data_IF_417681097371
#
_entry.id   IF_417681097371
#
_cell.length_a   1.000
_cell.length_b   1.000
_cell.length_c   1.000
_cell.angle_alpha   90.00
_cell.angle_beta   90.00
_cell.angle_gamma   90.00
#
_symmetry.space_group_name_H-M   'P 1'
#
loop_
_entity.id
_entity.type
_entity.pdbx_description
1 polymer ?
#
# COMPACT_ATOMS: atom_id res chain seq x y z
N UNK A 1 -57.93 8.38 26.69
CA UNK A 1 -57.61 8.45 25.30
C UNK A 1 -56.58 7.55 24.33
N UNK A 2 -56.49 6.45 23.76
CA UNK A 2 -55.83 5.53 23.55
C UNK A 2 -54.46 5.80 22.81
N UNK A 3 -53.59 5.17 22.84
CA UNK A 3 -52.01 4.64 22.61
C UNK A 3 -52.28 3.73 21.40
N UNK A 4 -52.19 3.75 20.43
CA UNK A 4 -52.24 2.63 19.51
C UNK A 4 -50.95 1.85 19.03
N UNK A 5 -50.66 1.36 19.61
CA UNK A 5 -49.36 0.51 19.23
C UNK A 5 -48.62 0.41 17.67
N UNK A 6 -48.45 0.91 17.01
CA UNK A 6 -47.54 0.53 15.66
C UNK A 6 -46.25 -1.09 16.09
N UNK A 7 -47.37 -2.02 15.55
CA UNK A 7 -46.58 -3.56 15.43
C UNK A 7 -46.14 -3.25 14.06
N UNK A 8 -44.74 -2.81 13.61
CA UNK A 8 -44.19 -3.05 12.29
C UNK A 8 -43.91 -4.20 11.97
N UNK A 9 -44.01 -4.81 11.48
CA UNK A 9 -43.75 -6.65 11.28
C UNK A 9 -42.28 -6.34 10.31
N UNK A 10 -41.26 -6.55 10.93
CA UNK A 10 -39.90 -6.56 10.59
C UNK A 10 -39.73 -7.35 9.30
N UNK A 11 -40.24 -6.94 8.01
CA UNK A 11 -39.35 -8.01 7.03
C UNK A 11 -37.76 -7.82 7.11
N UNK A 12 -37.24 -9.05 6.93
CA UNK A 12 -35.93 -9.22 7.21
C UNK A 12 -34.39 -7.94 5.80
N UNK A 13 -34.60 -6.57 6.84
CA UNK A 13 -33.45 -6.17 6.67
C UNK A 13 -32.05 -7.06 6.70
N UNK A 14 -31.99 -7.56 5.34
CA UNK A 14 -30.48 -8.27 5.10
C UNK A 14 -29.14 -7.06 5.84
N UNK A 15 -28.48 -7.21 6.81
CA UNK A 15 -27.64 -6.46 7.45
C UNK A 15 -26.55 -6.27 6.37
N UNK A 16 -26.41 -5.15 5.66
CA UNK A 16 -25.55 -4.54 5.31
C UNK A 16 -24.47 -5.11 5.45
N UNK A 17 -23.39 -5.69 5.41
CA UNK A 17 -21.84 -6.14 5.34
C UNK A 17 -21.41 -4.85 5.52
N UNK A 18 -21.39 -3.76 6.66
CA UNK A 18 -21.24 -2.71 6.68
C UNK A 18 -18.84 -3.56 6.48
N UNK A 19 -18.02 -3.50 5.54
CA UNK A 19 -17.26 -3.34 5.34
C UNK A 19 -16.42 -3.51 4.02
N UNK A 20 -15.24 -2.63 3.92
CA UNK A 20 -14.75 -2.51 3.13
C UNK A 20 -14.54 -3.26 1.46
N UNK A 21 -14.77 -2.59 0.51
CA UNK A 21 -14.63 -3.65 -0.76
C UNK A 21 -13.72 -4.40 -0.72
N UNK A 22 -14.03 -5.67 -1.17
CA UNK A 22 -13.40 -7.06 -1.55
C UNK A 22 -12.66 -6.91 -2.58
N UNK A 23 -11.74 -6.90 -2.62
CA UNK A 23 -10.53 -6.48 -4.22
C UNK A 23 -10.54 -7.77 -5.15
N UNK A 24 -10.32 -8.96 -4.33
CA UNK A 24 -10.51 -10.23 -5.01
C UNK A 24 -11.77 -10.78 -5.82
N UNK A 25 -12.80 -10.20 -5.35
CA UNK A 25 -14.36 -9.99 -5.75
C UNK A 25 -14.27 -9.18 -6.49
N UNK A 26 -13.94 -7.85 -6.86
CA UNK A 26 -13.45 -7.06 -7.89
C UNK A 26 -12.81 -7.68 -9.30
N UNK A 27 -11.99 -8.02 -8.91
CA UNK A 27 -10.54 -8.57 -10.22
C UNK A 27 -11.23 -9.94 -10.41
N UNK A 28 -12.26 -10.85 -9.83
CA UNK A 28 -13.00 -12.31 -10.21
C UNK A 28 -13.92 -11.48 -11.15
N UNK A 29 -14.62 -9.80 -11.00
CA UNK A 29 -15.61 -9.92 -11.82
C UNK A 29 -15.19 -9.28 -13.08
N UNK A 30 -13.71 -8.61 -12.87
CA UNK A 30 -13.03 -7.99 -14.13
C UNK A 30 -12.54 -9.41 -14.99
N UNK A 31 -12.21 -10.53 -14.72
CA UNK A 31 -12.09 -11.51 -15.33
C UNK A 31 -13.29 -11.77 -15.81
N UNK A 32 -14.19 -12.35 -15.33
CA UNK A 32 -15.75 -12.72 -16.01
C UNK A 32 -16.26 -11.85 -16.58
N UNK A 33 -15.90 -10.27 -16.71
CA UNK A 33 -16.18 -9.54 -18.00
C UNK A 33 -15.34 -9.74 -19.09
N UNK A 34 -14.57 -10.03 -19.54
CA UNK A 34 -13.34 -10.48 -20.10
C UNK A 34 -13.76 -11.73 -20.31
N UNK A 35 -13.69 -12.58 -19.92
CA UNK A 35 -14.16 -14.01 -20.09
C UNK A 35 -15.33 -14.78 -19.66
N UNK A 36 -16.60 -14.44 -19.96
CA UNK A 36 -17.54 -15.01 -18.65
C UNK A 36 -17.81 -16.54 -18.56
N UNK A 37 -17.21 -16.87 -19.80
CA UNK A 37 -16.63 -19.10 -19.76
C UNK A 37 -15.86 -18.87 -18.69
N UNK A 38 -15.30 -18.62 -18.26
CA UNK A 38 -14.43 -18.50 -17.13
C UNK A 38 -15.02 -18.67 -15.53
N UNK A 39 -15.99 -18.14 -15.70
CA UNK A 39 -16.96 -17.79 -13.87
C UNK A 39 -17.44 -19.14 -13.39
N UNK A 40 -16.80 -19.61 -12.66
CA UNK A 40 -17.42 -20.50 -11.98
C UNK A 40 -18.05 -19.97 -10.10
N UNK A 41 -18.31 -21.14 -9.39
CA UNK A 41 -18.69 -21.17 -8.24
C UNK A 41 -18.03 -21.98 -7.27
N UNK A 42 -17.30 -21.30 -6.38
CA UNK A 42 -16.81 -22.24 -5.43
C UNK A 42 -17.62 -22.20 -3.91
N UNK A 43 -17.50 -22.83 -2.71
CA UNK A 43 -17.84 -22.65 -1.56
C UNK A 43 -16.29 -22.03 -0.87
N UNK A 44 -16.81 -21.29 0.23
CA UNK A 44 -15.94 -20.62 0.84
C UNK A 44 -16.02 -21.29 2.54
N UNK A 45 -15.21 -21.05 3.36
CA UNK A 45 -14.69 -22.36 4.52
C UNK A 45 -16.22 -22.40 5.51
N UNK A 46 -17.50 -21.00 5.23
CA UNK A 46 -18.06 -21.01 5.69
C UNK A 46 -19.63 -21.93 5.14
N UNK A 47 -19.02 -22.45 4.23
CA UNK A 47 -19.93 -23.21 3.20
C UNK A 47 -20.98 -22.33 2.50
N UNK A 48 -21.20 -20.75 2.11
CA UNK A 48 -21.40 -20.19 1.05
C UNK A 48 -20.96 -20.27 -0.03
N UNK A 49 -21.57 -19.93 -1.21
CA UNK A 49 -21.13 -20.27 -2.43
C UNK A 49 -20.81 -18.79 -3.09
N UNK A 50 -19.31 -18.79 -3.53
CA UNK A 50 -18.83 -17.60 -3.72
C UNK A 50 -18.26 -17.30 -5.55
N UNK A 51 -18.02 -16.23 -6.19
CA UNK A 51 -17.80 -16.80 -7.69
C UNK A 51 -16.11 -17.04 -7.36
N UNK A 52 -15.85 -17.57 -8.67
CA UNK A 52 -14.55 -18.31 -8.82
C UNK A 52 -14.18 -18.03 -10.18
N UNK A 53 -12.97 -18.06 -10.51
CA UNK A 53 -12.41 -18.52 -11.96
C UNK A 53 -11.81 -19.78 -11.98
N UNK A 54 -12.76 -20.34 -13.28
CA UNK A 54 -11.83 -21.86 -13.24
C UNK A 54 -10.43 -21.52 -14.19
N UNK A 55 -9.68 -21.90 -13.01
CA UNK A 55 -8.21 -22.00 -13.80
C UNK A 55 -8.32 -22.37 -14.98
N UNK A 56 -8.33 -23.64 -15.08
CA UNK A 56 -8.10 -24.32 -16.42
C UNK A 56 -8.70 -23.70 -17.95
N UNK A 57 -10.00 -23.24 -17.90
CA UNK A 57 -11.04 -22.97 -18.60
C UNK A 57 -9.93 -21.75 -19.10
N UNK A 58 -9.73 -20.77 -18.04
CA UNK A 58 -8.66 -19.48 -18.65
C UNK A 58 -7.18 -19.79 -19.40
N UNK A 59 -6.83 -21.13 -18.89
CA UNK A 59 -6.13 -21.63 -19.74
C UNK A 59 -5.90 -22.10 -21.40
N UNK A 60 -7.01 -22.17 -21.04
CA UNK A 60 -7.80 -22.72 -22.68
C UNK A 60 -7.60 -21.67 -23.39
N UNK A 61 -8.62 -20.42 -23.37
CA UNK A 61 -8.35 -19.48 -23.80
C UNK A 61 -7.04 -18.05 -23.56
N UNK A 62 -6.60 -18.34 -23.20
CA UNK A 62 -4.64 -17.50 -23.41
C UNK A 62 -4.09 -19.00 -24.02
N UNK A 63 -4.28 -20.10 -24.24
CA UNK A 63 -3.70 -20.60 -25.43
C UNK A 63 -2.04 -21.27 -24.97
N UNK A 64 -1.30 -21.03 -25.97
CA UNK A 64 0.36 -21.13 -25.55
C UNK A 64 1.50 -20.15 -25.38
N UNK A 65 0.61 -18.86 -24.85
CA UNK A 65 0.61 -17.68 -24.17
C UNK A 65 0.91 -17.78 -22.53
N UNK A 66 1.03 -19.43 -22.29
CA UNK A 66 0.84 -19.37 -20.81
C UNK A 66 2.56 -19.67 -20.36
N UNK A 67 2.89 -18.90 -19.10
CA UNK A 67 4.34 -19.85 -18.61
C UNK A 67 3.69 -20.67 -17.97
N UNK A 68 3.83 -22.05 -17.74
CA UNK A 68 3.39 -23.38 -17.42
C UNK A 68 5.05 -24.00 -16.62
N UNK A 69 5.63 -23.19 -15.80
CA UNK A 69 7.11 -23.69 -15.30
C UNK A 69 7.75 -23.45 -14.30
N UNK A 70 8.93 -23.34 -13.72
CA UNK A 70 9.53 -23.03 -12.78
C UNK A 70 10.60 -22.32 -13.17
N UNK A 71 10.73 -21.63 -14.50
CA UNK A 71 11.60 -20.83 -14.45
C UNK A 71 10.62 -19.99 -15.23
N UNK A 72 10.88 -18.65 -14.41
CA UNK A 72 9.38 -17.48 -14.94
C UNK A 72 10.43 -16.49 -13.63
N UNK A 73 10.25 -15.10 -14.52
CA UNK A 73 10.72 -13.72 -13.53
C UNK A 73 10.00 -14.01 -13.02
N UNK A 74 10.24 -13.98 -11.51
CA UNK A 74 9.56 -13.42 -10.36
C UNK A 74 10.43 -13.32 -8.96
N UNK A 75 9.89 -11.53 -8.40
CA UNK A 75 10.88 -11.42 -7.50
C UNK A 75 9.51 -11.97 -6.20
N UNK A 76 10.69 -12.81 -5.34
CA UNK A 76 9.81 -13.64 -3.82
C UNK A 76 10.66 -13.04 -3.00
N UNK A 77 9.82 -13.94 -1.92
CA UNK A 77 10.59 -13.93 -0.60
C UNK A 77 9.50 -14.43 0.64
N UNK A 78 10.09 -14.49 1.42
CA UNK A 78 9.14 -15.51 2.55
C UNK A 78 8.28 -14.96 2.84
N UNK A 79 6.76 -15.26 2.96
CA UNK A 79 5.41 -14.61 3.21
C UNK A 79 4.61 -13.64 2.41
N UNK A 80 5.32 -13.40 1.13
CA UNK A 80 4.72 -12.82 -0.05
C UNK A 80 3.22 -13.23 -0.44
N UNK A 81 2.68 -14.57 -0.23
CA UNK A 81 1.48 -14.88 -0.36
C UNK A 81 0.70 -14.06 0.31
N UNK A 82 1.09 -13.80 2.18
CA UNK A 82 0.36 -13.93 2.83
C UNK A 82 0.29 -12.08 2.77
N UNK A 83 1.08 -11.44 2.24
CA UNK A 83 1.40 -9.98 2.12
C UNK A 83 0.29 -9.91 0.88
N UNK A 84 0.27 -10.94 -0.08
CA UNK A 84 -1.00 -10.43 -1.16
C UNK A 84 -2.23 -10.99 0.06
N UNK A 85 -2.36 -11.66 -0.15
CA UNK A 85 -3.97 -11.93 1.13
C UNK A 85 -4.43 -11.03 2.03
N UNK A 86 -3.10 -10.10 2.72
CA UNK A 86 -3.77 -9.43 3.51
C UNK A 86 -3.94 -7.83 2.89
N UNK A 87 -3.59 -7.51 1.26
CA UNK A 87 -4.36 -6.25 1.33
C UNK A 87 -5.29 -6.61 0.73
N UNK A 88 -6.32 -7.68 0.39
CA UNK A 88 -7.60 -8.16 -0.46
C UNK A 88 -8.45 -8.18 0.69
N UNK A 89 -8.02 -8.39 2.04
CA UNK A 89 -8.71 -8.91 3.42
C UNK A 89 -9.50 -7.39 3.79
N UNK A 90 -11.12 -7.08 3.63
CA UNK A 90 -12.03 -6.59 4.19
C UNK A 90 -11.93 -6.01 5.73
N UNK A 91 -11.88 -5.14 6.08
CA UNK A 91 -11.95 -4.30 7.07
C UNK A 91 -13.24 -4.15 7.63
N UNK A 92 -13.57 -4.38 8.79
CA UNK A 92 -15.01 -3.36 9.88
C UNK A 92 -14.61 -2.41 10.11
N UNK A 93 -14.04 -1.99 10.28
CA UNK A 93 -13.28 -0.65 11.57
C UNK A 93 -13.45 0.48 10.32
N UNK A 94 -14.36 1.68 10.89
CA UNK A 94 -14.71 2.79 10.61
C UNK A 94 -13.84 3.96 10.89
N UNK A 95 -13.48 5.17 9.95
CA UNK A 95 -13.32 6.39 10.77
C UNK A 95 -14.40 7.13 11.39
N UNK A 96 -13.82 7.98 12.64
CA UNK A 96 -14.87 8.56 13.59
C UNK A 96 -14.14 9.96 13.81
N UNK A 97 -15.12 10.82 13.65
CA UNK A 97 -14.30 12.56 13.90
C UNK A 97 -14.08 12.44 15.31
N UNK A 98 -13.03 13.50 15.26
CA UNK A 98 -12.40 13.45 16.64
C UNK A 98 -12.50 15.34 16.54
N UNK A 99 -13.30 15.83 17.39
CA UNK A 99 -13.99 16.94 16.78
C UNK A 99 -13.34 17.94 18.38
N UNK A 100 -12.96 17.55 19.18
CA UNK A 100 -11.81 18.21 20.43
C UNK A 100 -10.74 18.30 19.68
N UNK A 101 -9.79 17.29 19.14
CA UNK A 101 -8.81 17.67 18.35
C UNK A 101 -8.81 18.54 16.94
N UNK A 102 -9.70 18.48 16.63
CA UNK A 102 -10.19 19.09 14.95
C UNK A 102 -9.79 20.35 14.95
N UNK A 103 -9.67 21.44 14.15
CA UNK A 103 -9.74 22.75 13.93
C UNK A 103 -10.12 22.90 12.57
N UNK A 104 -11.09 23.91 12.65
CA UNK A 104 -12.14 24.30 11.96
C UNK A 104 -13.00 23.03 11.26
N UNK A 105 -13.45 21.59 11.52
CA UNK A 105 -13.88 20.97 11.26
C UNK A 105 -14.19 20.90 10.16
N UNK A 106 -15.69 21.63 10.43
CA UNK A 106 -16.89 22.32 9.22
C UNK A 106 -15.91 22.58 7.73
N UNK A 107 -14.96 23.37 8.10
CA UNK A 107 -14.72 23.99 6.52
C UNK A 107 -13.15 23.62 6.17
N UNK A 108 -12.33 23.11 7.18
CA UNK A 108 -11.27 22.66 6.58
C UNK A 108 -11.11 21.65 5.53
N UNK A 109 -10.40 21.33 4.69
CA UNK A 109 -10.19 20.57 3.03
C UNK A 109 -9.10 19.43 3.39
N UNK A 110 -8.93 19.89 4.68
CA UNK A 110 -7.76 18.72 5.18
C UNK A 110 -7.73 17.45 6.41
N UNK A 111 -7.76 16.21 6.00
CA UNK A 111 -7.93 15.69 6.68
C UNK A 111 -6.67 15.07 7.66
N UNK A 112 -6.41 14.69 9.02
CA UNK A 112 -5.74 13.90 9.70
C UNK A 112 -6.35 13.04 10.21
N UNK A 113 -5.77 11.41 9.69
CA UNK A 113 -6.31 10.65 10.61
C UNK A 113 -5.34 9.76 11.04
N UNK A 114 -5.20 9.13 12.18
CA UNK A 114 -4.67 8.40 13.25
C UNK A 114 -5.23 7.11 13.33
N UNK A 115 -4.01 6.14 13.11
CA UNK A 115 -4.26 4.47 13.22
C UNK A 115 -3.07 3.71 12.93
N UNK A 116 -3.80 2.55 12.74
CA UNK A 116 -2.92 1.42 11.91
C UNK A 116 -3.09 1.80 10.09
N UNK A 117 -2.00 2.61 9.66
CA UNK A 117 -2.26 2.73 7.89
C UNK A 117 -2.59 2.07 7.19
N UNK A 118 -2.64 0.12 7.04
CA UNK A 118 -2.89 -0.77 6.46
C UNK A 118 -4.31 -0.70 6.87
N UNK A 119 -5.24 -0.40 7.97
CA UNK A 119 -6.27 -0.72 7.57
C UNK A 119 -7.35 0.79 7.78
N UNK A 120 -6.35 1.82 7.92
CA UNK A 120 -6.83 3.24 6.98
C UNK A 120 -6.87 3.02 5.71
N UNK A 121 -5.72 2.47 4.57
CA UNK A 121 -5.71 2.66 3.62
C UNK A 121 -7.12 1.56 3.30
N UNK A 122 -7.52 0.63 3.75
CA UNK A 122 -8.72 -0.33 3.35
C UNK A 122 -9.78 0.47 3.56
N UNK A 123 -10.17 0.83 4.64
CA UNK A 123 -10.90 2.15 4.71
C UNK A 123 -11.14 3.14 3.22
N UNK A 124 -10.10 3.70 3.30
CA UNK A 124 -10.07 4.78 2.07
C UNK A 124 -10.41 4.36 0.64
N UNK A 125 -10.39 2.74 0.41
CA UNK A 125 -10.97 2.12 -0.86
C UNK A 125 -12.11 2.85 -1.02
N UNK A 126 -13.27 2.52 -0.13
CA UNK A 126 -14.45 2.90 -0.22
C UNK A 126 -14.44 4.42 -1.05
N UNK A 127 -13.82 5.49 -0.42
CA UNK A 127 -14.14 7.06 -0.76
C UNK A 127 -13.35 7.26 -1.68
N UNK A 128 -12.35 7.04 -1.62
CA UNK A 128 -10.78 8.09 -2.57
C UNK A 128 -10.32 6.44 -3.56
N UNK A 129 -10.84 5.73 -3.96
CA UNK A 129 -10.58 4.26 -4.76
C UNK A 129 -10.49 5.36 -6.20
N UNK A 130 -8.89 5.72 -6.42
CA UNK A 130 -9.16 6.05 -8.04
C UNK A 130 -8.86 7.69 -7.85
N UNK A 131 -9.16 8.39 -7.11
CA UNK A 131 -9.03 9.70 -6.65
C UNK A 131 -8.24 10.77 -6.18
N UNK A 132 -6.87 10.29 -5.85
CA UNK A 132 -5.11 10.53 -4.89
C UNK A 132 -4.65 11.49 -6.37
N UNK A 133 -4.39 12.17 -6.40
CA UNK A 133 -3.08 12.86 -7.59
C UNK A 133 -1.81 12.50 -7.09
N UNK A 134 -1.43 12.33 -5.69
CA UNK A 134 -0.07 12.31 -5.40
C UNK A 134 -0.26 11.47 -3.94
N UNK A 135 0.96 10.98 -4.14
CA UNK A 135 1.11 9.68 -2.32
C UNK A 135 2.81 10.28 -2.38
N UNK A 136 2.98 11.24 -1.49
CA UNK A 136 4.36 10.77 -0.85
C UNK A 136 4.36 10.01 0.49
N UNK A 137 5.32 8.81 0.95
CA UNK A 137 5.50 8.20 1.68
C UNK A 137 7.53 8.36 2.02
N UNK A 138 7.34 7.89 3.32
CA UNK A 138 8.71 7.91 4.03
C UNK A 138 8.59 6.77 4.97
N UNK A 139 9.14 5.45 4.27
CA UNK A 139 8.71 4.22 5.19
C UNK A 139 9.98 4.14 6.28
N UNK A 140 10.22 3.26 6.84
CA UNK A 140 11.15 2.70 8.05
C UNK A 140 12.52 1.91 7.05
N UNK A 141 13.43 2.71 6.96
CA UNK A 141 14.42 2.45 5.81
C UNK A 141 15.05 0.80 6.05
N UNK A 142 14.81 0.07 6.69
CA UNK A 142 15.38 -1.43 7.67
C UNK A 142 16.64 -0.71 7.76
N UNK A 143 17.37 0.02 8.41
CA UNK A 143 18.98 0.41 8.66
C UNK A 143 19.18 -1.00 9.65
N UNK A 144 18.50 -1.75 10.82
CA UNK A 144 18.80 -2.39 11.45
C UNK A 144 18.45 -1.84 13.02
N UNK A 145 18.00 -0.88 12.97
CA UNK A 145 17.58 -0.32 14.62
C UNK A 145 16.07 -0.05 13.94
N UNK A 146 15.60 0.04 12.74
CA UNK A 146 14.18 0.64 13.11
C UNK A 146 13.08 -0.77 13.29
N UNK A 147 11.79 -0.28 13.56
CA UNK A 147 11.05 -0.45 13.74
C UNK A 147 10.24 -1.20 12.93
N UNK A 148 10.12 -2.55 12.26
CA UNK A 148 8.89 -2.58 11.09
C UNK A 148 7.76 -3.45 11.99
N UNK A 149 6.82 -3.35 11.61
CA UNK A 149 5.19 -3.17 12.15
C UNK A 149 5.45 -5.09 11.63
N UNK A 150 5.41 -5.77 13.35
CA UNK A 150 4.89 -7.30 12.95
C UNK A 150 3.54 -7.69 12.34
N UNK A 151 3.46 -7.60 11.14
CA UNK A 151 1.74 -8.15 10.54
C UNK A 151 2.24 -9.40 10.45
N UNK A 152 1.82 -9.80 11.54
CA UNK A 152 1.53 -11.66 12.21
C UNK A 152 0.51 -12.03 11.37
N UNK A 153 0.37 -12.37 10.33
CA UNK A 153 -0.82 -13.07 9.59
C UNK A 153 -1.96 -13.83 10.54
N UNK A 154 -1.31 -14.34 11.28
CA UNK A 154 -1.84 -15.58 11.87
C UNK A 154 -1.69 -15.55 13.52
N UNK A 155 -2.42 -14.54 13.84
CA UNK A 155 -2.63 -14.32 15.32
C UNK A 155 -4.35 -14.61 15.46
N UNK A 156 -4.64 -15.72 16.56
CA UNK A 156 -5.82 -16.15 17.06
C UNK A 156 -6.47 -14.91 17.80
N UNK A 157 -7.21 -14.71 17.85
CA UNK A 157 -8.49 -14.02 18.48
C UNK A 157 -8.12 -13.40 20.03
N UNK A 158 -7.45 -14.49 20.48
CA UNK A 158 -7.03 -14.69 21.99
C UNK A 158 -5.82 -13.74 22.52
N UNK A 159 -4.45 -13.75 21.28
CA UNK A 159 -3.21 -13.14 20.95
C UNK A 159 -3.55 -11.90 20.86
N UNK A 160 -4.15 -11.84 20.02
CA UNK A 160 -5.12 -10.22 19.69
C UNK A 160 -5.49 -9.36 20.70
N UNK A 161 -5.96 -9.65 21.89
CA UNK A 161 -6.49 -9.51 22.83
C UNK A 161 -5.63 -9.42 23.85
N UNK A 162 -4.55 -10.07 24.32
CA UNK A 162 -3.44 -10.13 25.22
C UNK A 162 -2.25 -9.25 24.31
N UNK A 163 -2.11 -8.69 23.62
CA UNK A 163 -1.44 -7.61 22.68
C UNK A 163 -2.59 -6.21 22.88
N UNK A 164 -3.66 -6.12 23.01
CA UNK A 164 -4.54 -5.02 23.20
C UNK A 164 -4.44 -4.41 24.50
N UNK A 165 -3.76 -4.82 25.62
CA UNK A 165 -3.90 -4.61 26.63
C UNK A 165 -2.14 -3.57 27.13
N UNK A 166 -1.43 -4.15 26.16
CA UNK A 166 -0.04 -3.19 25.88
C UNK A 166 -0.08 -2.34 25.30
N UNK A 167 -0.91 -0.77 26.40
CA UNK A 167 -0.72 0.20 26.41
C UNK A 167 0.63 0.59 27.27
N UNK A 168 1.46 1.98 26.99
CA UNK A 168 2.41 2.35 27.35
C UNK A 168 1.61 3.22 28.58
N UNK A 169 2.72 3.49 29.66
CA UNK A 169 1.51 4.61 30.39
C UNK A 169 1.56 6.25 29.92
N UNK A 170 1.49 6.12 28.53
CA UNK A 170 1.13 7.55 28.21
C UNK A 170 0.36 6.97 26.98
N UNK A 171 -0.90 5.57 26.90
CA UNK A 171 -1.47 5.49 26.53
C UNK A 171 -1.35 5.01 24.93
N UNK A 172 -0.20 5.02 24.25
CA UNK A 172 0.17 3.90 23.46
C UNK A 172 0.12 3.19 22.80
N UNK A 173 -0.11 2.21 21.83
CA UNK A 173 0.17 0.80 21.74
C UNK A 173 1.40 0.51 21.53
N UNK A 174 1.80 0.23 22.39
CA UNK A 174 3.51 -0.56 22.07
C UNK A 174 3.61 -1.61 21.14
N UNK A 175 2.19 -2.00 20.68
CA UNK A 175 2.20 -3.59 20.08
C UNK A 175 2.31 -3.47 19.03
N UNK A 176 3.05 -4.27 17.89
CA UNK A 176 3.36 -4.49 17.08
C UNK A 176 4.35 -4.13 16.06
N UNK A 177 5.45 -3.23 16.78
CA UNK A 177 6.55 -2.83 16.07
C UNK A 177 8.01 -4.14 16.89
N UNK A 178 8.44 -4.18 16.14
CA UNK A 178 9.61 -5.01 16.57
C UNK A 178 10.60 -4.52 15.71
N UNK A 179 11.97 -4.43 16.31
CA UNK A 179 13.37 -4.53 16.20
C UNK A 179 13.72 -5.39 14.86
N UNK A 180 13.73 -4.96 13.67
CA UNK A 180 14.23 -5.34 12.35
C UNK A 180 15.72 -5.71 12.68
N UNK A 181 16.27 -6.79 12.96
CA UNK A 181 17.58 -6.95 13.11
C UNK A 181 18.08 -7.34 11.82
N UNK A 182 19.67 -7.02 11.26
CA UNK A 182 20.11 -7.02 10.17
C UNK A 182 20.73 -8.53 10.54
N UNK A 183 20.71 -9.05 11.58
CA UNK A 183 21.32 -10.64 11.80
C UNK A 183 19.65 -11.59 11.86
N UNK A 184 18.90 -11.43 11.56
CA UNK A 184 17.55 -11.66 11.29
C UNK A 184 17.80 -12.72 10.33
N UNK A 185 16.99 -13.60 9.67
CA UNK A 185 17.12 -14.53 8.46
C UNK A 185 16.05 -13.61 7.82
N UNK A 186 15.11 -13.51 8.36
CA UNK A 186 14.00 -12.58 7.58
C UNK A 186 14.00 -10.76 7.74
N UNK A 187 15.24 -10.32 8.05
CA UNK A 187 15.35 -9.48 7.87
C UNK A 187 14.45 -8.67 6.58
N UNK A 188 15.09 -8.85 5.26
CA UNK A 188 14.13 -7.90 4.26
C UNK A 188 13.13 -8.83 3.74
N UNK A 189 12.53 -9.77 4.53
CA UNK A 189 11.02 -10.85 4.05
C UNK A 189 10.60 -9.95 5.00
N UNK A 190 10.49 -9.20 6.15
CA UNK A 190 9.55 -8.74 6.90
C UNK A 190 9.04 -6.91 6.84
N UNK A 191 10.39 -6.70 6.68
CA UNK A 191 9.83 -5.52 5.51
C UNK A 191 9.24 -5.40 4.42
N UNK A 192 9.85 -6.25 3.43
CA UNK A 192 8.57 -6.43 2.22
C UNK A 192 7.02 -6.92 2.66
N UNK A 193 6.87 -7.94 3.58
CA UNK A 193 5.72 -8.27 3.87
C UNK A 193 5.11 -6.94 4.55
N UNK A 194 5.76 -5.88 5.50
CA UNK A 194 5.31 -4.83 5.56
C UNK A 194 4.80 -3.72 4.64
N UNK A 195 5.29 -4.00 3.53
CA UNK A 195 5.42 -2.54 2.48
C UNK A 195 4.59 -2.99 1.68
N UNK A 196 4.07 -4.45 1.01
CA UNK A 196 3.23 -4.94 0.27
C UNK A 196 1.97 -4.60 0.21
N UNK A 197 1.38 -4.92 0.99
CA UNK A 197 -0.37 -4.56 1.27
C UNK A 197 -0.37 -2.87 1.05
N UNK A 198 0.21 -2.17 1.56
CA UNK A 198 0.43 -0.91 1.80
C UNK A 198 0.38 -0.33 0.65
N UNK A 199 1.44 -0.37 -0.09
CA UNK A 199 1.65 0.18 -1.51
C UNK A 199 0.86 -0.41 -2.71
N UNK A 200 0.04 -2.03 -2.49
CA UNK A 200 -0.85 -2.22 -3.44
C UNK A 200 -2.19 -1.48 -2.81
N UNK A 201 -2.74 -1.12 -2.12
CA UNK A 201 -3.85 -0.40 -1.76
C UNK A 201 -3.75 1.52 -1.77
N UNK A 202 -2.17 1.70 -1.61
CA UNK A 202 -2.13 3.19 -2.27
C UNK A 202 -2.07 2.82 -3.47
N UNK A 203 -1.59 2.39 -4.41
CA UNK A 203 -1.68 2.31 -6.16
C UNK A 203 -2.89 2.08 -6.35
N UNK A 204 -4.08 1.45 -5.36
CA UNK A 204 -5.83 1.68 -5.79
C UNK A 204 -6.14 3.03 -5.54
N UNK A 205 -5.77 3.95 -4.98
CA UNK A 205 -6.36 5.05 -4.49
C UNK A 205 -5.94 5.89 -5.45
N UNK A 206 -4.81 5.95 -6.17
CA UNK A 206 -4.13 6.67 -7.22
C UNK A 206 -4.85 6.71 -8.53
N UNK A 207 -5.36 8.50 -8.69
CA UNK A 207 -5.93 8.71 -10.12
C UNK A 207 -4.86 7.25 -10.95
N UNK A 208 -5.44 7.55 -12.81
CA UNK A 208 -5.00 7.07 -13.76
C UNK A 208 -3.42 7.66 -13.85
N UNK A 209 -3.76 8.95 -13.66
CA UNK A 209 -2.28 10.00 -14.36
C UNK A 209 -1.94 10.62 -13.23
N UNK A 210 -1.98 9.81 -11.54
CA UNK A 210 -1.77 9.77 -10.14
C UNK A 210 -0.12 9.29 -10.68
N UNK A 211 0.57 9.74 -8.85
CA UNK A 211 2.01 9.17 -8.76
C UNK A 211 2.23 9.14 -7.70
N UNK A 212 3.46 8.35 -7.29
CA UNK A 212 3.48 8.01 -5.77
C UNK A 212 5.30 8.10 -6.06
N UNK A 213 5.75 9.07 -4.79
CA UNK A 213 7.16 9.23 -4.14
C UNK A 213 7.54 8.51 -3.16
N UNK A 214 8.22 7.90 -2.81
CA UNK A 214 9.08 7.24 -1.95
C UNK A 214 10.53 7.38 -1.43
N UNK A 215 10.30 8.15 -0.42
CA UNK A 215 12.13 8.08 0.44
C UNK A 215 12.77 6.36 0.63
N UNK A 216 13.80 6.52 0.18
CA UNK A 216 14.50 5.78 0.77
C UNK A 216 15.92 5.40 0.96
N UNK A 217 16.70 4.80 1.73
CA UNK A 217 17.62 4.90 1.39
C UNK A 217 18.64 3.60 0.85
N UNK A 218 20.13 3.33 0.68
CA UNK A 218 20.21 2.18 0.20
C UNK A 218 20.06 0.89 0.42
N UNK A 219 19.54 0.41 1.51
CA UNK A 219 19.48 -0.51 2.56
C UNK A 219 18.49 -1.74 1.94
N UNK A 220 17.11 -1.04 1.65
CA UNK A 220 16.15 -1.68 0.54
C UNK A 220 15.52 -1.05 -0.77
N UNK A 221 16.41 -0.02 -1.33
CA UNK A 221 16.19 0.32 -2.40
C UNK A 221 15.55 -0.66 -3.81
N UNK A 222 16.33 -1.48 -3.71
CA UNK A 222 16.90 -2.23 -4.97
C UNK A 222 15.12 -3.34 -4.48
N UNK A 223 15.24 -3.94 -3.33
CA UNK A 223 14.19 -4.32 -2.91
C UNK A 223 12.36 -3.82 -3.22
N UNK A 224 12.59 -2.73 -2.93
CA UNK A 224 11.52 -1.40 -3.52
C UNK A 224 10.92 -1.24 -4.66
N UNK A 225 12.32 -1.18 -5.21
CA UNK A 225 12.29 -0.57 -6.69
C UNK A 225 11.39 -2.46 -7.24
N UNK A 226 11.69 -3.73 -7.12
CA UNK A 226 11.68 -4.50 -7.59
C UNK A 226 9.82 -4.75 -7.31
N UNK A 227 9.26 -4.07 -6.10
CA UNK A 227 8.29 -4.55 -5.40
C UNK A 227 7.32 -3.57 -6.17
N UNK A 228 7.50 -2.48 -6.36
CA UNK A 228 7.51 -1.40 -7.11
C UNK A 228 6.83 -1.91 -8.71
N UNK A 229 8.07 -1.96 -9.63
CA UNK A 229 7.71 -2.69 -10.90
C UNK A 229 6.62 -3.86 -10.69
N UNK A 230 6.37 -4.40 -9.69
CA UNK A 230 5.60 -5.90 -9.48
C UNK A 230 4.06 -5.47 -9.60
N UNK A 231 4.19 -3.95 -8.69
CA UNK A 231 2.68 -3.85 -8.20
C UNK A 231 2.19 -2.72 -8.84
N UNK A 232 3.19 -1.92 -9.82
CA UNK A 232 2.73 -0.60 -10.89
C UNK A 232 2.85 -1.31 -12.29
N UNK A 233 3.83 -2.10 -12.55
CA UNK A 233 4.07 -2.72 -13.73
C UNK A 233 5.30 -1.70 -13.82
N UNK A 234 6.56 -2.42 -14.97
CA UNK A 234 7.67 -2.08 -15.18
C UNK A 234 7.86 -0.57 -15.35
N UNK A 235 6.62 -0.60 -16.98
CA UNK A 235 6.67 0.86 -18.00
C UNK A 235 5.97 1.77 -16.70
N UNK A 236 5.79 1.95 -15.67
CA UNK A 236 5.10 2.95 -14.99
C UNK A 236 6.63 3.61 -13.83
N UNK A 237 8.17 3.09 -13.64
CA UNK A 237 8.56 4.12 -13.33
C UNK A 237 8.70 5.10 -14.45
N UNK A 238 9.23 6.56 -13.27
CA UNK A 238 9.37 7.44 -13.75
C UNK A 238 10.73 8.58 -13.81
N UNK A 239 10.91 8.25 -12.25
CA UNK A 239 12.72 8.45 -12.07
C UNK A 239 12.96 8.17 -10.65
N UNK A 240 14.47 7.99 -10.58
CA UNK A 240 15.15 8.49 -8.95
C UNK A 240 16.09 9.29 -9.11
N UNK A 241 15.33 10.44 -7.90
CA UNK A 241 15.33 11.24 -7.30
C UNK A 241 16.47 11.18 -6.30
N UNK A 242 17.73 11.57 -6.36
CA UNK A 242 18.66 11.50 -5.84
C UNK A 242 18.92 12.89 -4.63
N UNK A 243 18.51 12.76 -3.49
CA UNK A 243 18.47 13.96 -2.61
C UNK A 243 20.11 13.72 -1.37
N UNK A 244 20.74 14.83 -2.04
CA UNK A 244 21.87 15.27 -1.19
C UNK A 244 21.54 15.70 0.22
N UNK A 245 21.98 15.18 0.82
CA UNK A 245 21.73 15.60 2.96
C UNK A 245 22.33 16.25 3.27
N UNK A 246 23.58 16.16 2.82
CA UNK A 246 24.80 16.53 3.68
C UNK A 246 26.06 17.19 2.73
N UNK A 247 26.70 17.99 2.93
CA UNK A 247 27.97 18.83 1.99
C UNK A 247 29.01 18.07 2.72
N UNK A 248 29.19 17.37 3.94
CA UNK A 248 29.84 16.63 4.21
C UNK A 248 29.88 14.97 5.20
N UNK A 249 30.24 13.98 5.75
CA UNK A 249 30.84 13.44 5.81
C UNK A 249 30.47 13.56 7.97
N UNK A 250 29.25 13.39 8.48
CA UNK A 250 29.63 13.55 9.65
C UNK A 250 30.99 12.39 10.61
N UNK A 251 31.84 13.09 11.13
CA UNK A 251 33.27 12.10 11.43
C UNK A 251 34.14 12.44 10.29
N UNK A 252 35.56 11.05 11.10
CA UNK A 252 36.12 10.41 10.10
C UNK A 252 35.89 9.28 9.48
N UNK A 253 35.32 9.02 8.17
CA UNK A 253 35.30 7.97 7.68
C UNK A 253 36.44 6.95 7.82
N UNK A 254 36.09 5.75 8.16
CA UNK A 254 37.60 4.61 8.09
C UNK A 254 38.00 4.69 6.62
N UNK A 255 39.06 4.72 6.88
CA UNK A 255 39.97 4.71 5.62
C UNK A 255 39.33 4.01 3.76
N UNK A 256 39.07 3.31 4.24
CA UNK A 256 38.24 1.60 3.91
C UNK A 256 36.92 2.13 2.94
N UNK A 257 36.51 3.53 3.72
CA UNK A 257 34.92 3.20 2.76
C UNK A 257 34.70 4.80 2.26
N UNK A 258 33.73 5.13 1.38
CA UNK A 258 33.28 5.74 0.90
C UNK A 258 32.00 6.68 2.16
N UNK A 259 31.92 7.68 2.19
CA UNK A 259 30.48 8.39 3.11
C UNK A 259 29.64 8.35 2.28
N UNK A 260 28.60 8.14 2.49
CA UNK A 260 26.86 7.90 1.88
C UNK A 260 26.78 9.29 2.54
N UNK A 261 26.57 10.42 1.28
CA UNK A 261 26.02 11.76 1.58
C UNK A 261 24.48 11.89 1.22
N UNK A 262 23.86 10.78 0.40
CA UNK A 262 22.51 11.12 -0.29
C UNK A 262 21.34 10.21 0.22
N UNK A 263 20.29 10.29 -0.07
CA UNK A 263 18.89 9.20 -0.23
C UNK A 263 18.65 9.09 -1.70
N UNK A 264 17.47 8.37 -1.59
CA UNK A 264 16.77 8.22 -3.03
C UNK A 264 15.00 8.52 -2.81
N UNK A 265 14.38 8.94 -3.70
CA UNK A 265 13.51 8.95 -3.75
C UNK A 265 12.55 8.47 -4.94
N UNK A 266 12.34 7.13 -5.16
CA UNK A 266 11.61 6.36 -5.95
C UNK A 266 10.58 6.85 -6.41
N UNK A 267 10.16 7.76 -8.30
CA UNK A 267 8.86 7.66 -8.33
C UNK A 267 8.83 6.65 -9.28
N UNK A 268 7.05 6.34 -9.09
CA UNK A 268 6.10 5.85 -10.01
C UNK A 268 4.67 6.43 -10.22
N UNK A 269 4.39 6.04 -11.57
CA UNK A 269 2.89 6.45 -12.24
C UNK A 269 2.03 5.16 -12.13
N UNK A 270 0.82 5.45 -11.86
CA UNK A 270 -0.46 4.50 -11.97
C UNK A 270 -0.27 3.87 -12.92
N UNK A 271 -0.26 4.99 -14.09
CA UNK A 271 -0.46 4.50 -15.73
C UNK A 271 0.50 5.49 -16.09
N UNK A 272 0.58 5.35 -17.85
CA UNK A 272 1.62 6.70 -18.27
C UNK A 272 0.73 7.58 -18.76
N UNK A 273 0.31 8.40 -18.08
CA UNK A 273 -0.26 9.85 -18.28
C UNK A 273 0.20 10.74 -17.29
N UNK A 274 1.03 10.46 -16.33
CA UNK A 274 1.59 11.41 -15.43
C UNK A 274 2.28 12.30 -16.11
N UNK A 275 2.02 13.62 -15.63
CA UNK A 275 3.35 15.05 -16.37
C UNK A 275 3.45 16.14 -14.68
N UNK A 276 4.57 16.13 -15.14
CA UNK A 276 4.92 16.94 -14.43
C UNK A 276 4.62 18.60 -15.17
N UNK A 277 3.80 19.43 -14.19
CA UNK A 277 3.75 20.53 -15.19
C UNK A 277 4.84 21.87 -14.31
N UNK A 278 6.04 22.08 -14.92
CA UNK A 278 6.95 22.99 -14.79
C UNK A 278 6.04 24.18 -14.57
N UNK A 279 7.16 24.83 -13.71
CA UNK A 279 7.04 26.69 -14.21
C UNK A 279 7.73 26.96 -15.41
N UNK A 280 6.50 28.43 -15.81
CA UNK A 280 6.52 28.91 -16.94
C UNK A 280 7.89 29.00 -16.62
N UNK A 281 9.05 29.20 -17.98
CA UNK A 281 10.15 30.00 -17.70
C UNK A 281 9.90 31.06 -18.22
N UNK A 282 10.99 32.33 -17.98
CA UNK A 282 11.33 33.77 -18.33
C UNK A 282 11.89 33.61 -19.03
N UNK A 283 12.10 34.35 -20.08
CA UNK A 283 13.42 35.19 -20.76
C UNK A 283 14.58 35.38 -19.92
N UNK A 284 14.55 35.71 -18.59
CA UNK A 284 15.76 35.50 -17.62
C UNK A 284 16.46 34.46 -17.74
N UNK A 285 15.44 33.18 -17.93
CA UNK A 285 16.39 32.05 -17.22
C UNK A 285 16.90 31.53 -18.68
N UNK A 286 17.20 32.10 -19.61
CA UNK A 286 18.26 31.82 -20.84
C UNK A 286 18.97 32.70 -20.97
N UNK A 287 19.46 33.84 -19.80
CA UNK A 287 20.84 34.48 -20.08
C UNK A 287 21.89 33.86 -20.04
N UNK A 288 22.96 33.96 -20.78
CA UNK A 288 23.84 33.51 -20.70
C UNK A 288 24.85 33.94 -20.40
N UNK A 289 25.08 34.12 -19.60
CA UNK A 289 26.15 35.18 -18.62
C UNK A 289 27.82 35.08 -18.88
N UNK A 290 28.25 33.83 -19.41
CA UNK A 290 29.48 33.91 -19.70
C UNK A 290 29.51 34.27 -21.41
N UNK A 291 28.77 34.35 -22.04
CA UNK A 291 28.72 34.74 -23.86
C UNK A 291 29.35 33.92 -24.34
N UNK A 292 29.21 32.55 -23.93
CA UNK A 292 29.58 31.10 -24.62
C UNK A 292 28.69 30.61 -25.75
N UNK A 293 28.92 30.35 -26.94
CA UNK A 293 27.74 29.93 -28.15
C UNK A 293 27.90 28.21 -28.06
N UNK A 294 26.93 28.02 -27.11
CA UNK A 294 26.28 26.86 -27.37
C UNK A 294 25.32 26.96 -28.12
#
# INVERSE_FOLDING_TARGET
MTTEQYKGEHTGLDLLKVGSKDIFTDNISKIGQLFPEVLTEKRDEAGRLRPAIDFEKLKQFLSEEIVDGRESYEFTWVGKREAIAEAGRPTTKTLRPDLDESVDFDKSENIFITGDNLEVLKILQESYLGKIDMIYIDPPYNTGRDFVYSDKFQKTDQELKEEMDLLDEEGRQVVGLQPNEKSSARYHSDWLNMMYPRLRLARNLLKDNGAIFISIDENEYSNLKQMLDEIFGEGTFIENIVWDKKSSAKGVPPTTMMAGVHEYILVFQKKKDFRFLGEKRQESDFSNPDNDPR
#
